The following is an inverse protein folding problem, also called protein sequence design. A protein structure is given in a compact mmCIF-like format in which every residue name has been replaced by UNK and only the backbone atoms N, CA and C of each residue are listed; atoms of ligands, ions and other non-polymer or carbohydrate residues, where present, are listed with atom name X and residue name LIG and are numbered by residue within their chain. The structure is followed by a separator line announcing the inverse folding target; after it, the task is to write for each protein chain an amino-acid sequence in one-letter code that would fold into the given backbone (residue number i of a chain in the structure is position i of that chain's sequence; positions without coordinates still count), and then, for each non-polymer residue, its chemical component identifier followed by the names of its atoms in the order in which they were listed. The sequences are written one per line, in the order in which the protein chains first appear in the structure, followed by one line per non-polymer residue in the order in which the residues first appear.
data_IF_831067975830
#
_entry.id   IF_831067975830
#
_cell.length_a   1.000
_cell.length_b   1.000
_cell.length_c   1.000
_cell.angle_alpha   90.00
_cell.angle_beta   90.00
_cell.angle_gamma   90.00
#
_symmetry.space_group_name_H-M   'P 1'
#
loop_
_entity.id
_entity.type
_entity.pdbx_description
1 polymer ?
#
# COMPACT_ATOMS: atom_id res chain seq x y z
N UNK A 1 42.72 -25.86 -5.33
CA UNK A 1 43.58 -24.83 -4.89
C UNK A 1 43.38 -23.91 -4.68
N UNK A 2 42.85 -22.88 -3.32
CA UNK A 2 42.66 -21.92 -3.56
C UNK A 2 43.87 -21.05 -3.25
N UNK A 3 44.16 -20.03 -3.84
CA UNK A 3 45.61 -19.14 -3.75
C UNK A 3 44.76 -18.00 -3.07
N UNK A 4 45.08 -17.69 -2.40
CA UNK A 4 44.98 -16.89 -1.41
C UNK A 4 46.31 -15.32 -1.73
N UNK A 5 46.24 -14.99 -2.54
CA UNK A 5 47.64 -13.91 -2.79
C UNK A 5 47.13 -12.64 -2.80
N UNK A 6 46.74 -12.01 -1.88
CA UNK A 6 46.58 -10.84 -1.16
C UNK A 6 46.53 -10.19 0.11
N UNK A 7 46.88 -9.18 0.94
CA UNK A 7 46.46 -8.87 2.40
C UNK A 7 45.23 -7.97 1.95
N UNK A 8 43.99 -8.35 2.16
CA UNK A 8 42.80 -7.87 2.27
C UNK A 8 42.35 -8.09 3.46
N UNK A 9 42.25 -7.15 4.44
CA UNK A 9 41.45 -7.06 5.91
C UNK A 9 40.30 -7.51 5.45
N UNK A 10 39.67 -7.96 4.56
CA UNK A 10 38.44 -8.01 4.04
C UNK A 10 38.24 -9.69 3.58
N UNK A 11 37.08 -10.80 4.38
CA UNK A 11 37.01 -11.91 3.52
C UNK A 11 35.48 -12.12 2.84
N UNK A 12 34.77 -12.61 1.90
CA UNK A 12 34.40 -12.48 1.29
C UNK A 12 33.63 -14.33 1.65
N UNK A 13 32.38 -14.08 2.20
CA UNK A 13 31.58 -15.37 2.13
C UNK A 13 30.38 -15.89 1.58
N UNK A 14 30.67 -16.55 0.81
CA UNK A 14 29.58 -17.02 -0.06
C UNK A 14 29.04 -18.59 0.02
N UNK A 15 27.91 -19.13 0.02
CA UNK A 15 27.90 -20.23 -0.14
C UNK A 15 26.57 -20.76 0.58
N UNK A 16 25.64 -21.85 0.52
CA UNK A 16 24.61 -22.42 0.88
C UNK A 16 24.47 -23.69 1.94
N UNK A 17 23.99 -23.15 3.18
CA UNK A 17 24.03 -24.22 4.14
C UNK A 17 22.95 -25.18 4.37
N UNK A 18 23.26 -26.52 4.31
CA UNK A 18 21.21 -27.28 3.98
C UNK A 18 21.94 -27.28 6.05
N UNK A 19 20.58 -26.76 7.00
CA UNK A 19 20.22 -26.65 8.04
C UNK A 19 19.01 -27.32 8.76
N UNK A 20 19.05 -27.77 9.88
CA UNK A 20 18.42 -28.95 10.32
C UNK A 20 17.35 -27.70 10.78
N UNK A 21 15.54 -27.66 11.33
CA UNK A 21 14.38 -26.62 10.65
C UNK A 21 14.34 -26.63 12.58
N UNK A 22 15.42 -26.26 13.25
CA UNK A 22 15.13 -26.20 14.89
C UNK A 22 16.41 -24.81 14.88
N UNK A 23 15.68 -24.03 16.47
CA UNK A 23 16.73 -23.10 16.97
C UNK A 23 18.26 -23.62 16.63
N UNK A 24 19.21 -22.89 15.97
CA UNK A 24 20.82 -22.94 16.17
C UNK A 24 21.13 -21.78 15.80
N UNK A 25 22.53 -21.76 16.22
CA UNK A 25 23.34 -20.56 16.22
C UNK A 25 24.71 -20.71 15.24
N UNK A 26 24.74 -19.71 14.57
CA UNK A 26 25.77 -19.46 13.32
C UNK A 26 26.63 -18.65 14.19
N UNK A 27 27.84 -19.03 14.40
CA UNK A 27 29.04 -17.89 14.99
C UNK A 27 30.22 -17.84 13.99
N UNK A 28 30.45 -16.65 13.67
CA UNK A 28 31.58 -16.22 12.75
C UNK A 28 32.74 -15.59 13.74
N UNK A 29 33.65 -16.17 13.63
CA UNK A 29 35.02 -15.68 14.56
C UNK A 29 35.39 -15.43 13.35
N UNK A 30 36.43 -13.91 13.94
CA UNK A 30 37.33 -13.90 12.70
C UNK A 30 38.49 -14.79 13.11
N UNK A 31 38.81 -15.57 11.72
CA UNK A 31 39.77 -16.61 11.54
C UNK A 31 40.81 -16.92 12.50
N UNK A 32 40.67 -17.65 13.25
CA UNK A 32 41.47 -18.72 14.11
C UNK A 32 40.64 -19.09 15.73
N UNK A 33 39.73 -19.89 15.30
CA UNK A 33 39.26 -20.66 15.90
C UNK A 33 39.14 -22.08 16.66
N UNK A 34 40.32 -22.47 15.54
CA UNK A 34 40.85 -23.96 15.89
C UNK A 34 42.36 -24.31 15.54
N UNK A 35 43.46 -23.42 15.13
CA UNK A 35 44.58 -23.57 15.02
C UNK A 35 45.35 -22.60 15.25
N UNK A 36 45.75 -22.27 16.80
CA UNK A 36 47.10 -22.01 17.13
C UNK A 36 46.95 -21.94 19.03
N UNK A 37 47.77 -22.92 19.82
CA UNK A 37 47.51 -22.66 20.96
C UNK A 37 48.98 -21.66 21.67
N UNK A 38 49.34 -20.66 21.18
CA UNK A 38 49.88 -19.99 21.47
C UNK A 38 49.84 -18.34 20.83
N UNK A 39 49.41 -17.08 22.07
CA UNK A 39 49.15 -16.13 21.66
C UNK A 39 48.89 -15.21 20.54
N UNK A 40 48.30 -15.37 19.36
CA UNK A 40 48.17 -14.19 18.70
C UNK A 40 47.85 -12.68 19.46
N UNK A 41 48.79 -12.43 19.46
CA UNK A 41 49.01 -11.15 20.50
C UNK A 41 47.76 -9.83 19.98
N UNK A 42 46.98 -9.52 20.67
CA UNK A 42 46.02 -8.42 20.75
C UNK A 42 45.83 -7.16 19.75
N UNK A 43 45.71 -7.74 18.45
CA UNK A 43 45.91 -7.21 17.41
C UNK A 43 43.82 -6.64 17.21
N UNK A 44 44.00 -5.59 17.46
CA UNK A 44 42.42 -4.73 16.95
C UNK A 44 41.91 -5.54 16.32
N UNK A 45 40.64 -6.66 15.87
CA UNK A 45 40.60 -6.75 15.03
C UNK A 45 39.23 -6.15 14.51
N UNK A 46 38.70 -5.86 13.38
CA UNK A 46 37.46 -5.07 12.98
C UNK A 46 36.14 -6.26 13.07
N UNK A 47 35.09 -6.18 13.26
CA UNK A 47 33.99 -7.04 12.79
C UNK A 47 32.89 -6.10 12.12
N UNK A 48 33.45 -5.29 11.15
CA UNK A 48 33.23 -4.12 9.99
C UNK A 48 32.34 -5.18 9.01
N UNK A 49 31.54 -5.68 8.88
CA UNK A 49 30.72 -6.48 7.91
C UNK A 49 29.66 -6.00 7.22
N UNK A 50 29.46 -6.45 5.76
CA UNK A 50 28.19 -6.12 5.09
C UNK A 50 27.72 -7.43 4.41
N UNK A 51 26.54 -7.92 5.05
CA UNK A 51 25.40 -8.25 4.33
C UNK A 51 25.11 -8.31 3.03
N UNK A 52 25.50 -8.88 2.01
CA UNK A 52 25.22 -9.05 0.60
C UNK A 52 23.82 -9.13 0.47
N UNK A 53 23.47 -10.67 0.72
CA UNK A 53 22.26 -11.00 0.91
C UNK A 53 22.05 -12.50 1.90
N UNK A 54 21.38 -12.69 2.76
CA UNK A 54 20.95 -13.91 2.97
C UNK A 54 19.41 -14.28 3.31
N UNK A 55 18.61 -15.28 3.05
CA UNK A 55 17.60 -16.23 2.44
C UNK A 55 17.92 -17.02 2.99
N UNK A 56 16.76 -17.90 3.17
CA UNK A 56 16.41 -19.08 3.54
C UNK A 56 15.16 -19.67 2.83
N UNK A 57 15.29 -21.06 2.02
CA UNK A 57 14.73 -21.62 1.08
C UNK A 57 14.99 -21.29 -0.08
N UNK A 58 13.89 -21.27 -0.82
CA UNK A 58 13.82 -20.63 -1.96
C UNK A 58 13.32 -20.01 -2.61
N UNK A 59 14.95 -18.91 -3.64
CA UNK A 59 14.32 -17.14 -4.20
C UNK A 59 12.66 -17.63 -4.75
N UNK A 60 12.08 -16.68 -3.93
CA UNK A 60 10.81 -16.22 -4.47
C UNK A 60 10.84 -15.27 -4.50
N UNK A 61 10.26 -14.38 -5.82
CA UNK A 61 10.13 -12.80 -6.46
C UNK A 61 8.85 -12.15 -5.71
N UNK A 62 9.17 -11.13 -4.96
CA UNK A 62 8.27 -10.47 -3.99
C UNK A 62 8.31 -10.50 -2.88
N UNK A 63 9.50 -11.22 -2.50
CA UNK A 63 9.92 -11.43 -0.98
C UNK A 63 11.47 -10.88 -0.78
N UNK A 64 10.61 -9.83 0.47
CA UNK A 64 11.61 -8.56 0.58
C UNK A 64 12.86 -9.36 1.71
N UNK A 65 14.07 -9.37 1.60
CA UNK A 65 14.84 -9.96 2.80
C UNK A 65 16.08 -8.81 3.89
N UNK A 66 15.17 -8.76 5.03
CA UNK A 66 15.66 -7.59 5.85
C UNK A 66 17.34 -7.36 6.16
N UNK A 67 18.33 -8.21 5.74
CA UNK A 67 19.31 -7.70 5.90
C UNK A 67 20.39 -7.84 4.54
N UNK A 68 19.58 -7.54 3.77
CA UNK A 68 20.30 -7.30 2.29
C UNK A 68 20.92 -6.27 1.85
N UNK A 69 22.28 -6.03 1.75
CA UNK A 69 22.93 -4.98 1.46
C UNK A 69 22.79 -4.04 2.75
N UNK A 70 22.55 -4.75 4.14
CA UNK A 70 22.86 -3.85 5.04
C UNK A 70 24.34 -3.80 5.93
N UNK A 71 24.86 -2.91 6.58
CA UNK A 71 26.20 -2.56 6.12
C UNK A 71 26.36 -1.77 7.85
N UNK A 72 27.28 -2.83 8.76
CA UNK A 72 27.45 -2.85 10.08
C UNK A 72 29.15 -2.33 10.37
N UNK A 73 29.34 -0.60 10.95
CA UNK A 73 31.21 -0.33 10.92
C UNK A 73 31.08 -0.85 12.18
N UNK A 74 32.42 -1.45 12.68
CA UNK A 74 32.58 -1.34 14.23
C UNK A 74 33.56 -0.33 14.34
N UNK A 75 32.87 -0.01 15.70
CA UNK A 75 33.99 1.33 16.13
C UNK A 75 35.13 1.14 17.25
N UNK A 76 34.77 -0.17 17.41
CA UNK A 76 36.08 -0.93 18.58
C UNK A 76 36.06 -2.21 17.93
N UNK A 77 37.24 -2.74 18.31
CA UNK A 77 38.00 -3.90 17.94
C UNK A 77 36.70 -4.97 18.90
N UNK A 78 36.62 -4.71 20.23
CA UNK A 78 36.22 -5.61 21.00
C UNK A 78 34.35 -5.22 21.02
N UNK A 79 34.23 -5.17 19.92
CA UNK A 79 32.36 -5.10 19.60
C UNK A 79 31.87 -6.48 19.56
N UNK A 80 30.34 -6.35 19.56
CA UNK A 80 29.85 -8.32 19.26
C UNK A 80 28.19 -7.51 18.59
N UNK A 81 28.81 -8.16 17.34
CA UNK A 81 27.32 -7.75 16.71
C UNK A 81 26.34 -9.37 16.59
N UNK A 82 24.89 -9.11 17.28
CA UNK A 82 23.95 -10.47 17.77
C UNK A 82 22.72 -10.48 16.73
N UNK A 83 22.67 -11.16 16.33
CA UNK A 83 21.52 -11.07 15.09
C UNK A 83 20.65 -12.18 15.48
N UNK A 84 19.43 -12.16 15.83
CA UNK A 84 18.45 -12.57 16.05
C UNK A 84 17.15 -13.19 15.03
N UNK A 85 17.38 -13.84 13.95
CA UNK A 85 16.45 -14.35 12.80
C UNK A 85 15.61 -15.02 13.38
N UNK A 86 13.92 -15.15 13.24
CA UNK A 86 12.84 -15.75 13.60
C UNK A 86 12.68 -15.67 11.89
N UNK A 87 12.41 -17.15 11.58
CA UNK A 87 12.34 -17.57 10.03
C UNK A 87 10.81 -18.04 10.33
N UNK A 88 10.07 -17.91 9.60
CA UNK A 88 8.63 -18.05 9.59
C UNK A 88 8.40 -18.55 7.89
N UNK A 89 7.83 -19.72 7.68
CA UNK A 89 7.34 -20.73 6.77
C UNK A 89 6.16 -20.29 6.35
N UNK A 90 6.74 -19.74 4.62
CA UNK A 90 5.53 -19.29 4.00
C UNK A 90 5.24 -19.75 2.88
N UNK A 91 3.97 -20.22 2.40
CA UNK A 91 3.77 -20.67 1.09
C UNK A 91 3.07 -20.07 0.20
N UNK A 92 3.62 -19.73 -0.73
CA UNK A 92 3.18 -18.81 -2.07
C UNK A 92 1.99 -19.78 -2.90
N UNK A 93 1.13 -19.63 -3.08
CA UNK A 93 0.21 -20.57 -3.78
C UNK A 93 -0.11 -19.12 -5.19
N UNK A 94 0.52 -19.70 -6.17
CA UNK A 94 -0.03 -18.69 -7.44
C UNK A 94 -0.97 -19.42 -7.94
N UNK A 95 -1.56 -18.74 -9.23
CA UNK A 95 -2.30 -19.80 -10.07
C UNK A 95 -1.98 -20.91 -10.59
N UNK A 96 -0.74 -21.15 -11.17
CA UNK A 96 1.03 -21.73 -11.93
C UNK A 96 1.27 -23.13 -10.91
N UNK A 97 1.54 -22.32 -9.52
CA UNK A 97 2.78 -22.79 -8.73
C UNK A 97 2.36 -22.84 -7.12
N UNK A 98 2.43 -23.66 -6.57
CA UNK A 98 2.62 -23.81 -5.08
C UNK A 98 4.33 -23.74 -4.57
N UNK A 99 4.94 -22.85 -4.22
CA UNK A 99 6.29 -22.78 -3.74
C UNK A 99 5.91 -22.77 -2.15
N UNK A 100 6.85 -23.53 -1.44
CA UNK A 100 7.12 -23.16 -0.01
C UNK A 100 8.66 -22.69 0.47
N UNK A 101 8.47 -21.59 0.46
CA UNK A 101 9.86 -20.25 1.31
C UNK A 101 9.98 -19.92 2.44
N UNK A 102 10.86 -19.13 3.10
CA UNK A 102 10.89 -19.05 4.69
C UNK A 102 10.89 -17.74 4.08
N UNK A 103 10.08 -16.85 4.93
CA UNK A 103 10.55 -15.29 5.64
C UNK A 103 11.22 -15.24 6.39
N UNK A 104 11.42 -13.77 6.58
CA UNK A 104 12.37 -14.14 8.49
C UNK A 104 11.98 -12.55 8.48
N UNK A 105 12.37 -12.35 9.88
CA UNK A 105 12.11 -10.99 10.78
C UNK A 105 13.76 -10.98 11.49
N UNK A 106 14.12 -9.92 12.00
CA UNK A 106 15.73 -9.32 12.48
C UNK A 106 15.51 -8.63 13.15
N UNK A 107 16.06 -8.79 14.65
CA UNK A 107 16.13 -8.13 15.52
C UNK A 107 17.88 -8.22 16.04
N UNK A 108 18.45 -6.91 15.99
CA UNK A 108 19.57 -7.13 15.84
C UNK A 108 20.34 -6.07 17.00
N UNK A 109 21.06 -6.56 17.66
CA UNK A 109 21.90 -6.04 19.13
C UNK A 109 23.28 -6.22 19.04
N UNK A 110 24.19 -4.78 19.95
CA UNK A 110 25.14 -4.41 19.02
C UNK A 110 25.80 -4.28 20.79
N UNK A 111 26.86 -4.87 21.49
CA UNK A 111 26.87 -4.72 21.99
C UNK A 111 28.64 -4.30 22.40
N UNK A 112 29.76 -3.54 23.04
CA UNK A 112 31.28 -3.34 23.44
C UNK A 112 31.32 -4.25 24.40
N UNK A 113 32.47 -4.90 24.18
CA UNK A 113 32.94 -5.68 25.49
C UNK A 113 34.03 -4.86 26.46
N UNK A 114 33.63 -4.90 27.64
CA UNK A 114 34.75 -4.22 28.04
C UNK A 114 34.84 -4.67 29.60
N UNK A 115 36.37 -5.18 29.76
CA UNK A 115 36.62 -6.47 30.97
C UNK A 115 36.83 -5.45 32.24
N UNK A 116 36.61 -3.80 32.44
CA UNK A 116 36.63 -3.12 33.22
C UNK A 116 35.21 -2.92 33.85
N UNK A 117 34.07 -3.12 33.10
CA UNK A 117 32.76 -2.76 34.01
C UNK A 117 32.39 -4.33 33.74
N UNK A 118 32.77 -5.35 33.98
CA UNK A 118 32.46 -6.87 34.36
C UNK A 118 31.90 -7.39 32.77
N UNK A 119 31.98 -6.63 31.86
CA UNK A 119 31.26 -7.47 30.82
C UNK A 119 31.72 -8.06 29.87
N UNK A 120 31.90 -9.63 30.55
CA UNK A 120 32.79 -10.49 29.96
C UNK A 120 32.41 -10.81 28.80
N UNK A 121 32.97 -11.45 27.09
CA UNK A 121 32.34 -12.20 25.98
C UNK A 121 33.32 -12.11 24.91
N UNK A 122 33.17 -12.64 24.07
CA UNK A 122 33.97 -12.97 22.92
C UNK A 122 33.80 -12.26 22.13
N UNK A 123 34.61 -11.33 21.43
CA UNK A 123 34.01 -10.46 20.29
C UNK A 123 33.88 -11.47 19.12
N UNK A 124 32.87 -10.89 18.08
CA UNK A 124 32.66 -11.79 16.83
C UNK A 124 30.73 -10.90 16.47
N UNK A 125 30.77 -11.89 15.14
CA UNK A 125 29.15 -11.91 14.34
C UNK A 125 28.35 -13.08 14.66
N UNK A 126 27.09 -12.58 15.32
CA UNK A 126 26.84 -14.43 15.92
C UNK A 126 25.34 -13.61 15.10
N UNK A 127 24.88 -14.98 14.70
CA UNK A 127 23.65 -15.41 14.10
C UNK A 127 22.76 -16.57 14.51
N UNK A 128 22.12 -15.82 15.37
CA UNK A 128 20.91 -16.92 15.67
C UNK A 128 19.84 -16.76 15.38
N UNK A 129 19.42 -18.10 14.47
CA UNK A 129 17.88 -18.41 14.37
C UNK A 129 17.16 -19.51 15.03
N UNK A 130 15.86 -19.28 14.54
CA UNK A 130 14.86 -19.72 15.45
C UNK A 130 13.40 -19.99 14.72
N UNK A 131 12.98 -21.14 14.22
CA UNK A 131 11.90 -21.47 13.71
C UNK A 131 10.53 -20.73 14.16
N UNK A 132 9.68 -19.92 13.43
CA UNK A 132 8.69 -19.63 14.14
C UNK A 132 7.29 -20.70 14.04
N UNK A 133 6.59 -20.92 14.71
CA UNK A 133 5.25 -21.81 14.81
C UNK A 133 4.35 -21.31 14.23
N UNK A 134 4.44 -20.29 13.44
CA UNK A 134 3.08 -19.83 12.60
C UNK A 134 3.73 -20.11 11.28
N UNK A 135 2.76 -20.06 10.31
CA UNK A 135 2.98 -20.53 8.66
C UNK A 135 1.97 -19.24 8.17
N UNK A 136 2.50 -18.96 6.96
CA UNK A 136 1.80 -17.45 6.06
C UNK A 136 1.77 -18.34 4.68
N UNK A 137 0.26 -18.22 4.73
CA UNK A 137 0.37 -18.72 3.19
C UNK A 137 -0.49 -17.28 2.14
N UNK A 138 0.35 -17.36 1.25
CA UNK A 138 -0.15 -15.93 0.04
C UNK A 138 -0.72 -16.86 -0.71
N UNK A 139 -2.21 -16.40 -1.03
CA UNK A 139 -2.68 -16.63 -2.03
C UNK A 139 -3.24 -15.57 -2.43
N UNK A 140 -2.72 -15.61 -3.92
CA UNK A 140 -3.62 -14.90 -5.55
C UNK A 140 -5.02 -15.11 -5.30
N UNK A 141 -5.31 -13.96 -4.89
CA UNK A 141 -7.12 -13.70 -4.85
C UNK A 141 -7.29 -12.75 -6.61
N UNK A 142 -7.63 -13.36 -7.65
CA UNK A 142 -7.96 -12.47 -8.30
C UNK A 142 -9.50 -12.26 -8.34
N UNK A 143 -10.19 -10.92 -8.93
CA UNK A 143 -10.87 -10.48 -8.39
C UNK A 143 -11.93 -11.14 -9.55
N UNK A 144 -13.07 -11.70 -8.79
CA UNK A 144 -14.06 -11.87 -9.47
C UNK A 144 -14.96 -10.80 -11.15
N UNK A 145 -14.57 -11.65 -12.34
CA UNK A 145 -15.20 -10.66 -13.16
C UNK A 145 -16.38 -10.49 -13.01
N UNK A 146 -17.21 -10.73 -12.08
CA UNK A 146 -18.49 -10.26 -11.42
C UNK A 146 -18.57 -8.96 -10.84
N UNK A 147 -17.54 -8.53 -10.25
CA UNK A 147 -17.43 -7.20 -9.81
C UNK A 147 -17.31 -6.00 -10.47
N UNK A 148 -16.59 -6.27 -11.66
CA UNK A 148 -16.60 -5.67 -12.73
C UNK A 148 -17.80 -5.61 -13.60
N UNK A 149 -18.29 -6.34 -13.43
CA UNK A 149 -20.17 -6.11 -14.15
C UNK A 149 -20.85 -5.03 -13.48
N UNK A 150 -21.05 -5.42 -12.20
CA UNK A 150 -21.78 -4.69 -11.11
C UNK A 150 -20.80 -3.18 -11.49
N UNK A 151 -19.66 -3.04 -11.28
CA UNK A 151 -19.45 -1.72 -11.62
C UNK A 151 -19.61 -0.71 -12.50
N UNK A 152 -19.64 -1.83 -14.03
CA UNK A 152 -20.23 -1.46 -15.41
C UNK A 152 -21.62 -0.89 -15.27
N UNK A 153 -22.48 -2.13 -14.59
CA UNK A 153 -23.78 -1.85 -14.48
C UNK A 153 -23.87 -0.40 -13.83
N UNK A 154 -23.32 0.06 -12.65
CA UNK A 154 -23.30 1.18 -11.67
C UNK A 154 -23.33 2.42 -12.48
N UNK A 155 -22.24 2.29 -13.38
CA UNK A 155 -21.86 3.39 -14.41
C UNK A 155 -23.05 3.86 -15.45
N UNK A 156 -23.65 2.72 -15.96
CA UNK A 156 -25.15 2.67 -17.10
C UNK A 156 -26.00 3.01 -16.32
N UNK A 157 -26.44 2.72 -15.01
CA UNK A 157 -27.63 2.88 -14.07
C UNK A 157 -27.14 4.73 -13.79
N UNK A 158 -26.44 5.25 -13.78
CA UNK A 158 -25.99 6.26 -13.22
C UNK A 158 -25.92 7.55 -14.29
N UNK A 159 -25.00 7.07 -15.44
CA UNK A 159 -25.56 7.81 -16.92
C UNK A 159 -27.20 7.96 -17.03
N UNK A 160 -28.19 6.38 -17.12
CA UNK A 160 -29.58 6.81 -17.08
C UNK A 160 -30.36 7.85 -16.47
N UNK A 161 -29.97 7.15 -14.96
CA UNK A 161 -30.37 8.10 -14.06
C UNK A 161 -30.64 9.96 -14.29
N UNK A 162 -29.02 10.53 -14.19
CA UNK A 162 -28.61 11.43 -14.28
C UNK A 162 -29.33 12.09 -15.81
N UNK A 163 -29.66 11.36 -16.82
CA UNK A 163 -30.03 11.95 -18.03
C UNK A 163 -31.72 12.31 -18.08
N UNK A 164 -32.38 11.22 -17.08
CA UNK A 164 -33.60 11.95 -16.91
C UNK A 164 -34.20 12.76 -15.85
N UNK A 165 -33.16 12.88 -14.90
CA UNK A 165 -33.15 14.05 -13.99
C UNK A 165 -32.89 15.42 -14.46
N UNK A 166 -32.00 15.51 -15.49
CA UNK A 166 -31.36 16.49 -16.68
C UNK A 166 -32.53 17.30 -17.64
N UNK A 167 -33.59 16.16 -18.04
CA UNK A 167 -34.78 16.33 -18.92
C UNK A 167 -35.38 17.05 -18.31
N UNK A 168 -35.68 16.58 -17.09
CA UNK A 168 -36.78 17.01 -16.05
C UNK A 168 -36.62 18.54 -15.91
N UNK A 169 -35.66 18.37 -15.16
CA UNK A 169 -35.07 19.87 -14.40
C UNK A 169 -35.10 20.88 -15.94
N UNK A 170 -34.79 20.62 -17.49
CA UNK A 170 -34.43 21.18 -18.36
C UNK A 170 -35.96 21.81 -18.40
N UNK A 171 -37.25 20.58 -18.34
CA UNK A 171 -38.86 20.97 -18.76
C UNK A 171 -39.27 22.10 -17.82
N UNK A 172 -38.86 21.97 -16.54
CA UNK A 172 -39.66 22.76 -15.05
C UNK A 172 -39.04 23.85 -15.95
N UNK A 173 -37.76 24.29 -15.90
CA UNK A 173 -37.26 25.72 -16.30
C UNK A 173 -37.78 26.23 -17.63
N UNK A 174 -38.02 25.80 -18.50
CA UNK A 174 -38.74 25.62 -19.89
C UNK A 174 -40.25 26.28 -19.58
N UNK A 175 -40.96 25.70 -18.79
CA UNK A 175 -42.31 25.91 -18.72
C UNK A 175 -42.52 26.99 -17.18
N UNK A 176 -41.31 27.34 -16.61
CA UNK A 176 -41.34 28.54 -15.76
C UNK A 176 -41.43 29.76 -16.20
N UNK A 177 -40.01 29.68 -17.75
CA UNK A 177 -39.64 30.79 -18.19
C UNK A 177 -41.25 31.36 -19.23
N UNK A 178 -41.86 30.35 -20.12
CA UNK A 178 -42.71 30.34 -20.77
C UNK A 178 -43.99 31.13 -20.14
N UNK A 179 -44.64 30.56 -18.64
CA UNK A 179 -45.47 30.98 -17.82
C UNK A 179 -45.06 32.08 -17.53
N UNK A 180 -43.92 32.75 -17.20
CA UNK A 180 -43.63 34.13 -16.77
C UNK A 180 -43.55 34.99 -17.89
N UNK A 181 -43.17 34.63 -19.04
CA UNK A 181 -43.75 35.57 -19.97
C UNK A 181 -45.09 35.26 -20.72
N UNK A 182 -46.06 34.28 -20.61
CA UNK A 182 -47.73 34.68 -20.57
C UNK A 182 -48.41 35.06 -19.99
N UNK A 183 -47.91 35.47 -18.98
CA UNK A 183 -48.25 35.94 -17.71
C UNK A 183 -47.46 37.68 -17.90
N UNK A 184 -46.94 38.11 -18.02
CA UNK A 184 -46.27 39.46 -18.08
C UNK A 184 -46.85 39.86 -19.39
N UNK A 185 -47.12 39.13 -20.88
CA UNK A 185 -47.90 39.62 -21.73
C UNK A 185 -49.33 40.13 -21.24
N UNK A 186 -49.96 39.38 -20.58
CA UNK A 186 -51.74 39.31 -19.79
C UNK A 186 -51.80 40.61 -18.86
N UNK A 187 -50.33 40.36 -18.04
CA UNK A 187 -50.53 42.17 -17.11
C UNK A 187 -50.40 42.94 -18.07
N UNK A 188 -49.65 42.99 -19.66
CA UNK A 188 -49.16 44.54 -19.94
C UNK A 188 -50.66 44.84 -21.52
N UNK A 189 -51.33 43.54 -21.59
CA UNK A 189 -52.23 43.84 -22.36
C UNK A 189 -53.40 44.16 -21.47
N UNK A 190 -53.92 44.16 -20.26
CA UNK A 190 -54.21 44.75 -19.44
C UNK A 190 -54.49 46.00 -18.90
N UNK A 191 -52.98 46.15 -18.92
CA UNK A 191 -52.59 47.74 -18.49
C UNK A 191 -52.89 48.88 -19.37
N UNK A 192 -52.86 47.87 -21.12
CA UNK A 192 -52.89 48.93 -21.59
C UNK A 192 -54.75 49.17 -22.35
N UNK A 193 -55.31 47.82 -21.75
CA UNK A 193 -56.82 48.57 -22.01
C UNK A 193 -57.37 49.42 -20.87
N UNK A 194 -57.12 49.39 -19.54
CA UNK A 194 -57.48 50.50 -19.04
C UNK A 194 -56.82 52.23 -19.11
N UNK A 195 -55.53 51.94 -19.93
CA UNK A 195 -55.32 53.36 -20.00
C UNK A 195 -56.52 54.14 -21.89
N UNK A 196 -56.45 52.48 -22.16
CA UNK A 196 -57.50 53.55 -23.42
C UNK A 196 -58.73 53.61 -23.38
N UNK A 197 -59.56 53.13 -21.90
CA UNK A 197 -60.60 52.94 -21.39
C UNK A 197 -61.66 53.90 -21.50
N UNK A 198 -60.16 55.18 -20.31
CA UNK A 198 -60.38 56.25 -20.11
C UNK A 198 -59.75 57.51 -21.22
N UNK A 199 -59.91 57.41 -22.45
CA UNK A 199 -59.76 58.06 -23.71
C UNK A 199 -60.78 58.23 -24.91
N UNK A 200 -61.70 57.36 -24.36
CA UNK A 200 -63.17 57.45 -25.57
C UNK A 200 -64.05 58.11 -24.99
N UNK A 201 -65.08 58.84 -25.67
CA UNK A 201 -65.94 59.39 -25.11
C UNK A 201 -67.36 58.19 -25.45
N UNK A 202 -67.77 58.28 -23.94
CA UNK A 202 -68.92 57.16 -24.06
C UNK A 202 -70.40 57.39 -24.87
N UNK A 203 -70.64 56.01 -25.24
CA UNK A 203 -71.95 56.55 -25.83
C UNK A 203 -72.90 55.08 -26.00
N UNK A 204 -73.54 55.30 -24.54
CA UNK A 204 -74.06 54.14 -23.97
C UNK A 204 -75.73 54.13 -25.03
N UNK A 205 -76.15 53.18 -25.01
CA UNK A 205 -77.33 52.68 -26.30
C UNK A 205 -77.34 51.80 -25.15
N UNK A 206 -78.55 51.97 -24.51
CA UNK A 206 -79.27 50.79 -23.87
C UNK A 206 -80.42 50.50 -24.81
N UNK A 207 -80.56 49.03 -24.71
CA UNK A 207 -81.76 48.38 -25.62
C UNK A 207 -82.05 47.03 -24.96
N UNK A 208 -83.21 47.10 -23.72
CA UNK A 208 -83.68 45.84 -23.08
C UNK A 208 -84.79 44.58 -23.82
N UNK A 209 -85.01 44.05 -23.20
CA UNK A 209 -84.70 42.37 -23.77
C UNK A 209 -86.08 42.12 -24.77
N UNK A 210 -86.00 41.06 -25.50
CA UNK A 210 -87.12 39.89 -25.48
C UNK A 210 -86.22 38.63 -25.57
N UNK A 211 -87.36 37.70 -25.00
CA UNK A 211 -87.28 36.61 -24.57
C UNK A 211 -87.68 35.64 -25.54
N UNK A 212 -86.91 34.40 -25.46
CA UNK A 212 -87.25 32.78 -26.30
C UNK A 212 -86.88 32.23 -25.76
N UNK A 213 -87.33 31.54 -24.79
CA UNK A 213 -86.90 30.20 -24.60
C UNK A 213 -87.61 29.05 -25.50
N UNK A 214 -86.55 28.10 -26.18
CA UNK A 214 -87.28 26.51 -26.76
C UNK A 214 -85.93 25.70 -25.95
N UNK A 215 -86.04 24.60 -25.16
CA UNK A 215 -86.06 23.28 -25.01
C UNK A 215 -84.55 22.70 -25.45
#
# INVERSE_FOLDING_TARGET
EIQLEQKTDSCRLHGTLEVNKLADHFHFFGAHAHISPMGVQNTAMNFSHRIDHLSFGLPTPGLIQPLNGDLKIANSSSQVFQYFLEVVPTVVQTSYANVETYQYAVTEKTRTIDHGTGSHGMPGIFIRYEISPLKITVKEVLRSYWLLLIEIGGIFGGVYATSGMIHSLISIIYDAIFKQCSNNQVSNDIKRKSINDDNSPGIAIGITPDSSSVM
#
